data_IF_542443017637
#
_entry.id   IF_542443017637
#
_cell.length_a   1.000
_cell.length_b   1.000
_cell.length_c   1.000
_cell.angle_alpha   90.00
_cell.angle_beta   90.00
_cell.angle_gamma   90.00
#
_symmetry.space_group_name_H-M   'P 1'
#
loop_
_entity.id
_entity.type
_entity.pdbx_description
1 polymer ?
#
# COMPACT_ATOMS: atom_id res chain seq x y z
N UNK A 1 -0.30 -6.66 23.07
CA UNK A 1 0.69 -6.60 21.91
C UNK A 1 1.26 -7.72 21.68
N UNK A 2 2.08 -7.63 20.29
CA UNK A 2 2.40 -8.93 20.10
C UNK A 2 3.69 -9.14 19.93
N UNK A 3 4.39 -10.29 20.99
CA UNK A 3 5.89 -9.92 21.39
C UNK A 3 6.37 -9.95 20.16
N UNK A 4 6.27 -11.25 19.26
CA UNK A 4 7.05 -11.31 18.09
C UNK A 4 7.58 -10.56 16.89
N UNK A 5 7.05 -9.12 17.23
CA UNK A 5 6.88 -8.09 15.93
C UNK A 5 8.57 -6.86 16.89
N UNK A 6 8.88 -7.46 17.77
CA UNK A 6 9.66 -6.80 18.41
C UNK A 6 11.54 -7.79 17.59
N UNK A 7 10.84 -8.73 18.11
CA UNK A 7 11.84 -9.75 17.04
C UNK A 7 12.38 -9.78 15.47
N UNK A 8 11.44 -9.38 14.92
CA UNK A 8 11.31 -9.35 13.71
C UNK A 8 12.47 -8.03 13.17
N UNK A 9 12.49 -7.08 13.93
CA UNK A 9 13.14 -6.02 13.86
C UNK A 9 14.76 -6.36 14.61
N UNK A 10 14.79 -7.18 15.24
CA UNK A 10 16.19 -7.84 16.10
C UNK A 10 17.02 -8.21 14.71
N UNK A 11 18.65 -7.98 15.22
CA UNK A 11 19.42 -9.04 14.83
C UNK A 11 19.43 -10.08 15.26
N UNK A 12 19.19 -10.59 16.47
CA UNK A 12 19.70 -12.09 17.25
C UNK A 12 18.40 -12.54 16.87
N UNK A 13 17.59 -12.29 15.88
CA UNK A 13 16.22 -13.42 15.66
C UNK A 13 16.63 -14.02 14.55
N UNK A 14 16.53 -15.32 15.01
CA UNK A 14 16.69 -17.03 14.57
C UNK A 14 14.98 -17.20 13.84
N UNK A 15 14.38 -17.64 12.99
CA UNK A 15 13.16 -18.15 12.40
C UNK A 15 13.63 -19.38 11.61
N UNK A 16 12.81 -20.41 12.06
CA UNK A 16 12.62 -21.95 11.48
C UNK A 16 11.57 -21.77 11.74
N UNK A 17 10.86 -22.53 10.02
CA UNK A 17 9.38 -22.85 10.14
C UNK A 17 8.91 -24.01 11.06
N UNK A 18 9.74 -24.39 11.74
CA UNK A 18 8.93 -25.94 12.60
C UNK A 18 8.86 -25.40 14.03
N UNK A 19 9.67 -24.66 14.57
CA UNK A 19 9.91 -23.96 15.67
C UNK A 19 9.84 -22.78 15.98
N UNK A 20 9.58 -21.87 15.20
CA UNK A 20 8.73 -20.21 14.66
C UNK A 20 9.88 -19.83 14.91
N UNK A 21 10.33 -18.30 16.17
CA UNK A 21 10.53 -17.35 16.20
C UNK A 21 11.41 -17.54 17.89
N UNK A 22 12.53 -17.55 17.54
CA UNK A 22 13.73 -18.16 18.16
C UNK A 22 14.93 -16.60 18.63
N UNK A 23 15.26 -16.61 19.78
CA UNK A 23 16.93 -15.78 20.08
C UNK A 23 18.12 -16.47 19.87
N UNK A 24 18.86 -15.96 19.09
CA UNK A 24 20.06 -16.61 19.37
C UNK A 24 20.93 -16.71 20.32
N UNK A 25 20.76 -15.41 20.72
CA UNK A 25 21.35 -15.68 22.31
C UNK A 25 20.68 -16.57 23.48
N UNK A 26 19.79 -16.59 23.42
CA UNK A 26 19.26 -17.75 24.85
C UNK A 26 18.70 -19.10 23.82
N UNK A 27 18.48 -19.38 22.75
CA UNK A 27 17.55 -20.04 21.81
C UNK A 27 16.29 -20.21 22.32
N UNK A 28 15.86 -19.66 23.00
CA UNK A 28 14.43 -19.33 23.27
C UNK A 28 13.51 -18.38 22.53
N UNK A 29 12.09 -18.91 23.10
CA UNK A 29 11.07 -17.76 22.71
C UNK A 29 11.06 -16.78 23.44
N UNK A 30 10.61 -15.66 22.77
CA UNK A 30 10.67 -14.44 23.37
C UNK A 30 9.84 -14.32 24.12
N UNK A 31 10.48 -14.39 25.85
CA UNK A 31 9.65 -14.16 26.70
C UNK A 31 9.99 -12.78 27.60
N UNK A 32 9.66 -11.86 27.23
CA UNK A 32 9.44 -10.25 27.69
C UNK A 32 8.42 -9.48 27.94
N UNK A 33 7.81 -9.35 29.08
CA UNK A 33 6.52 -8.42 28.96
C UNK A 33 6.46 -7.88 28.56
N UNK A 34 7.75 -6.40 28.33
CA UNK A 34 7.59 -4.63 27.75
C UNK A 34 8.50 -4.66 26.32
N UNK A 35 10.17 -4.68 27.03
CA UNK A 35 11.50 -4.66 26.01
C UNK A 35 12.28 -5.85 26.61
N UNK A 36 12.88 -5.83 24.95
CA UNK A 36 13.70 -6.99 25.35
C UNK A 36 15.08 -6.15 25.94
N UNK A 37 15.56 -6.81 26.62
CA UNK A 37 17.22 -6.07 27.68
C UNK A 37 18.21 -6.26 26.51
N UNK A 38 18.53 -7.52 25.58
CA UNK A 38 19.26 -7.86 25.11
C UNK A 38 19.30 -7.44 23.46
N UNK A 39 18.08 -5.94 23.02
CA UNK A 39 17.64 -5.92 22.03
C UNK A 39 19.28 -5.42 20.75
N UNK A 40 19.24 -5.75 20.36
CA UNK A 40 20.23 -5.42 19.22
C UNK A 40 19.63 -4.73 17.65
N UNK A 41 19.61 -3.30 17.69
CA UNK A 41 19.42 -2.37 16.60
C UNK A 41 20.12 -2.37 15.45
N UNK A 42 20.25 -3.08 14.33
CA UNK A 42 21.52 -2.63 13.26
C UNK A 42 20.48 -2.26 12.04
N UNK A 43 21.45 -3.29 10.91
CA UNK A 43 21.38 -3.32 9.07
C UNK A 43 19.52 -3.18 9.40
N UNK A 44 18.83 -4.28 9.81
CA UNK A 44 17.42 -4.84 9.71
C UNK A 44 16.38 -4.04 10.12
N UNK A 45 16.95 -3.03 11.22
CA UNK A 45 16.43 -2.31 11.39
C UNK A 45 15.84 -1.26 10.32
N UNK A 46 17.49 -0.36 9.66
CA UNK A 46 17.23 0.26 9.02
C UNK A 46 16.35 0.07 7.46
N UNK A 47 16.78 -1.52 7.13
CA UNK A 47 16.60 -1.98 5.95
C UNK A 47 14.70 -1.89 6.44
N UNK A 48 13.95 -2.29 7.38
CA UNK A 48 12.75 -2.60 7.45
C UNK A 48 12.13 -0.88 7.15
N UNK A 49 12.79 -0.25 8.14
CA UNK A 49 12.37 1.12 8.36
C UNK A 49 12.07 1.37 7.09
N UNK A 50 13.38 1.55 5.75
CA UNK A 50 13.43 1.75 4.44
C UNK A 50 12.31 1.65 3.60
N UNK A 51 11.91 -0.41 3.79
CA UNK A 51 10.98 -0.99 2.96
C UNK A 51 9.71 -0.29 2.86
N UNK A 52 9.22 -0.25 4.49
CA UNK A 52 7.98 0.28 4.56
C UNK A 52 7.86 1.89 4.36
N UNK A 53 8.70 2.68 4.58
CA UNK A 53 8.48 3.51 3.94
C UNK A 53 8.09 4.08 2.71
N UNK A 54 8.86 3.21 1.82
CA UNK A 54 9.18 2.99 0.58
C UNK A 54 7.93 2.70 0.08
N UNK A 55 7.17 1.71 0.60
CA UNK A 55 5.88 1.27 -0.01
C UNK A 55 4.95 2.22 0.43
N UNK A 56 5.04 2.77 1.53
CA UNK A 56 4.33 3.52 1.73
C UNK A 56 3.98 5.17 0.77
N UNK A 57 4.92 5.08 0.56
CA UNK A 57 5.88 7.05 -0.77
C UNK A 57 5.48 5.94 -2.18
N UNK A 58 5.63 4.74 -2.29
CA UNK A 58 4.91 4.00 -3.89
C UNK A 58 3.39 4.32 -4.26
N UNK A 59 2.63 3.59 -3.15
CA UNK A 59 1.24 3.47 -2.87
C UNK A 59 0.55 4.84 -2.88
N UNK A 60 1.44 5.83 -2.30
CA UNK A 60 1.11 7.42 -2.14
C UNK A 60 1.36 8.16 -3.00
N UNK A 61 2.07 8.17 -4.55
CA UNK A 61 2.44 8.53 -5.42
C UNK A 61 1.12 7.78 -6.77
N UNK A 62 0.96 6.60 -6.21
CA UNK A 62 -0.28 6.38 -7.07
C UNK A 62 -1.25 7.01 -7.58
N UNK A 63 -1.55 7.77 -6.43
CA UNK A 63 -3.28 8.35 -6.24
C UNK A 63 -3.52 9.08 -6.90
N UNK A 64 -2.46 9.84 -7.77
CA UNK A 64 -3.52 10.64 -9.10
C UNK A 64 -3.23 9.81 -9.98
N UNK A 65 -3.09 8.90 -10.19
CA UNK A 65 -3.15 8.18 -11.50
C UNK A 65 -4.35 6.89 -10.88
N UNK A 66 -4.85 6.61 -9.87
CA UNK A 66 -5.66 5.70 -9.23
C UNK A 66 -7.03 6.64 -9.43
N UNK A 67 -6.80 7.96 -8.91
CA UNK A 67 -8.33 8.64 -9.29
C UNK A 67 -8.30 9.07 -10.50
N UNK A 68 -7.34 9.38 -11.43
CA UNK A 68 -7.22 10.00 -12.96
C UNK A 68 -7.97 9.13 -14.16
N UNK A 69 -8.05 7.65 -13.53
CA UNK A 69 -8.16 6.60 -14.16
C UNK A 69 -9.88 6.76 -13.65
N UNK A 70 -10.25 6.38 -12.79
CA UNK A 70 -11.21 6.29 -12.33
C UNK A 70 -12.27 7.70 -12.90
N UNK A 71 -12.01 9.06 -12.78
CA UNK A 71 -12.43 9.94 -13.29
C UNK A 71 -12.68 9.77 -14.91
N UNK A 72 -11.60 9.06 -15.79
CA UNK A 72 -11.25 8.92 -17.18
C UNK A 72 -12.59 7.61 -17.53
N UNK A 73 -12.40 6.82 -16.75
CA UNK A 73 -13.71 5.67 -17.57
C UNK A 73 -14.73 6.04 -16.75
N UNK A 74 -15.48 6.98 -15.51
CA UNK A 74 -16.75 7.26 -15.29
C UNK A 74 -16.91 8.05 -16.76
N UNK A 75 -16.43 9.18 -17.10
CA UNK A 75 -16.49 9.83 -18.09
C UNK A 75 -17.50 9.00 -18.89
N UNK A 76 -16.07 8.21 -19.47
CA UNK A 76 -16.34 7.30 -20.70
C UNK A 76 -17.87 6.46 -20.62
N UNK A 77 -17.92 5.77 -18.97
CA UNK A 77 -19.31 5.22 -19.24
C UNK A 77 -20.37 5.90 -18.87
N UNK A 78 -20.87 7.48 -18.52
CA UNK A 78 -21.46 8.34 -18.60
C UNK A 78 -22.08 8.34 -20.21
N UNK A 79 -21.09 8.55 -21.17
CA UNK A 79 -20.97 9.05 -21.73
C UNK A 79 -21.68 7.79 -23.52
N UNK A 80 -21.14 6.59 -23.06
CA UNK A 80 -22.24 5.36 -23.72
C UNK A 80 -23.40 5.29 -22.97
N UNK A 81 -24.00 5.60 -21.45
CA UNK A 81 -24.67 5.26 -21.58
C UNK A 81 -25.76 6.60 -21.69
N UNK A 82 -25.70 7.88 -22.02
CA UNK A 82 -25.67 9.36 -21.95
C UNK A 82 -26.60 9.07 -24.06
N UNK A 83 -25.16 8.41 -24.67
CA UNK A 83 -25.57 8.00 -26.30
C UNK A 83 -26.57 6.89 -26.38
N UNK A 84 -26.43 5.81 -25.70
CA UNK A 84 -27.66 4.70 -25.79
C UNK A 84 -28.78 5.43 -25.58
N UNK A 85 -29.39 6.17 -24.68
CA UNK A 85 -30.18 6.55 -24.08
C UNK A 85 -30.87 7.77 -25.01
N UNK A 86 -30.10 8.17 -25.84
CA UNK A 86 -30.46 9.28 -26.81
C UNK A 86 -30.85 8.56 -27.93
N UNK A 87 -29.73 7.59 -28.46
CA UNK A 87 -30.57 6.79 -29.48
C UNK A 87 -31.82 6.24 -28.93
N UNK A 88 -31.84 5.84 -28.14
CA UNK A 88 -33.12 4.70 -27.53
C UNK A 88 -34.03 5.67 -28.46
N UNK A 89 -34.48 6.98 -27.44
CA UNK A 89 -35.49 7.95 -27.90
C UNK A 89 -35.56 8.46 -29.36
N UNK A 90 -34.76 8.55 -29.84
CA UNK A 90 -34.34 8.85 -31.55
C UNK A 90 -34.69 7.75 -32.26
N UNK A 91 -34.83 6.44 -32.00
CA UNK A 91 -34.93 5.02 -33.12
C UNK A 91 -36.60 4.71 -32.37
N UNK A 92 -36.81 4.94 -31.49
CA UNK A 92 -38.40 4.79 -30.65
C UNK A 92 -39.08 6.30 -31.24
N UNK A 93 -39.20 7.11 -31.28
CA UNK A 93 -40.02 7.99 -32.40
C UNK A 93 -39.94 8.13 -33.42
N UNK A 94 -39.16 6.93 -34.19
CA UNK A 94 -39.36 7.02 -36.01
C UNK A 94 -39.99 5.47 -36.00
N UNK A 95 -40.93 4.45 -34.08
CA UNK A 95 -41.19 3.56 -34.66
C UNK A 95 -40.80 2.47 -34.70
N UNK A 96 -39.47 2.49 -34.35
CA UNK A 96 -38.62 1.24 -34.77
C UNK A 96 -38.29 1.02 -33.17
N UNK A 97 -38.42 -0.40 -32.93
CA UNK A 97 -37.78 -1.47 -31.60
C UNK A 97 -36.59 -1.75 -32.18
N UNK A 98 -35.21 -1.48 -31.56
CA UNK A 98 -33.61 -1.63 -31.71
C UNK A 98 -33.27 -1.97 -30.55
N UNK A 99 -32.72 -3.41 -30.76
CA UNK A 99 -31.32 -3.98 -29.69
C UNK A 99 -30.22 -2.96 -29.29
N UNK A 100 -29.71 -2.04 -30.42
CA UNK A 100 -28.27 -1.35 -30.41
C UNK A 100 -28.63 -0.60 -29.31
N UNK A 101 -29.14 0.23 -28.92
CA UNK A 101 -29.22 1.58 -27.30
C UNK A 101 -28.98 0.52 -26.34
N UNK A 102 -29.73 -0.65 -26.27
CA UNK A 102 -29.70 -1.37 -24.90
C UNK A 102 -28.15 -2.60 -25.51
N UNK A 103 -27.41 -2.45 -26.07
CA UNK A 103 -25.92 -2.90 -26.07
C UNK A 103 -24.87 -1.91 -25.64
N UNK A 104 -25.57 -0.92 -25.93
CA UNK A 104 -25.12 0.36 -25.86
C UNK A 104 -24.56 1.00 -24.00
N UNK A 105 -25.60 0.93 -23.92
CA UNK A 105 -26.03 1.18 -22.29
C UNK A 105 -25.18 -0.51 -21.33
N UNK A 106 -25.54 -1.74 -22.36
CA UNK A 106 -24.76 -2.60 -21.56
C UNK A 106 -22.95 -2.68 -21.39
N UNK A 107 -22.71 -1.67 -22.41
CA UNK A 107 -21.28 -1.56 -22.70
C UNK A 107 -20.95 -0.45 -21.91
N UNK A 108 -21.87 0.57 -21.78
CA UNK A 108 -21.18 1.49 -20.53
C UNK A 108 -21.01 1.29 -19.06
N UNK A 109 -22.26 0.68 -18.63
CA UNK A 109 -22.15 -0.18 -17.44
C UNK A 109 -20.80 -0.96 -17.11
N UNK A 110 -20.74 -1.69 -18.06
CA UNK A 110 -19.59 -2.94 -18.33
C UNK A 110 -18.34 -2.40 -17.94
N UNK A 111 -17.93 -1.05 -18.35
CA UNK A 111 -16.82 0.28 -18.14
C UNK A 111 -16.59 0.64 -16.64
N UNK A 112 -17.27 0.22 -15.69
CA UNK A 112 -17.23 0.83 -14.21
C UNK A 112 -16.44 0.03 -13.52
N UNK A 113 -16.97 -1.22 -13.20
CA UNK A 113 -15.98 -1.76 -12.81
C UNK A 113 -14.50 -1.45 -12.67
N UNK A 114 -13.75 -1.04 -13.94
CA UNK A 114 -12.51 -0.86 -14.84
C UNK A 114 -12.33 0.64 -14.25
N UNK A 115 -13.08 1.37 -13.89
CA UNK A 115 -13.07 2.56 -12.89
C UNK A 115 -13.01 2.34 -11.39
N UNK A 116 -13.32 1.25 -10.80
CA UNK A 116 -13.59 1.40 -9.28
C UNK A 116 -12.05 0.66 -8.93
N UNK A 117 -11.80 -0.34 -10.21
CA UNK A 117 -10.63 -1.28 -9.26
C UNK A 117 -9.36 -0.91 -9.04
N UNK A 118 -8.56 0.22 -9.73
CA UNK A 118 -7.50 0.90 -9.34
C UNK A 118 -7.57 1.83 -8.02
N UNK A 119 -8.67 2.33 -7.93
CA UNK A 119 -9.31 3.24 -6.77
C UNK A 119 -9.21 2.29 -5.43
N UNK A 120 -10.09 1.46 -5.80
CA UNK A 120 -10.03 0.67 -4.43
C UNK A 120 -8.63 0.55 -4.04
N UNK A 121 -8.13 -0.65 -5.14
CA UNK A 121 -6.49 -1.04 -4.71
C UNK A 121 -6.01 -0.05 -3.96
N UNK A 122 -5.86 1.18 -4.34
CA UNK A 122 -5.12 2.51 -3.94
C UNK A 122 -5.66 2.60 -2.28
N UNK A 123 -7.14 2.24 -2.28
CA UNK A 123 -7.32 2.72 -0.97
C UNK A 123 -6.62 2.05 -0.14
N UNK A 124 -7.01 0.67 0.15
CA UNK A 124 -6.60 -0.62 0.28
C UNK A 124 -5.53 -0.52 0.90
N UNK A 125 -4.33 -0.02 -0.42
CA UNK A 125 -2.82 -0.27 -0.31
C UNK A 125 -2.66 0.73 0.93
N UNK A 126 -3.38 1.83 0.43
CA UNK A 126 -2.45 2.92 1.42
C UNK A 126 -2.61 2.76 3.02
N UNK A 127 -4.04 2.16 3.05
CA UNK A 127 -4.38 1.95 4.74
C UNK A 127 -3.81 0.65 5.75
N UNK A 128 -3.41 -0.25 4.05
CA UNK A 128 -2.44 -1.01 4.73
C UNK A 128 -0.76 -1.42 5.01
N UNK A 129 -0.37 0.23 4.21
CA UNK A 129 1.07 0.72 4.53
C UNK A 129 0.85 1.53 5.53
N UNK A 130 0.16 2.10 5.76
CA UNK A 130 -0.23 3.44 7.01
C UNK A 130 -0.28 2.43 8.04
N UNK A 131 -0.71 1.32 8.02
CA UNK A 131 -0.85 0.75 9.16
C UNK A 131 0.20 0.13 9.52
N UNK A 132 0.98 -0.81 8.53
CA UNK A 132 2.43 -1.34 8.75
C UNK A 132 3.57 -0.21 9.36
N UNK A 133 3.26 0.98 9.04
CA UNK A 133 4.28 2.59 9.38
C UNK A 133 4.06 2.95 10.61
N UNK A 134 2.81 2.89 10.91
CA UNK A 134 2.39 3.04 12.54
C UNK A 134 2.74 1.95 13.51
N UNK A 135 2.45 0.68 12.94
CA UNK A 135 2.79 -0.08 13.78
C UNK A 135 4.62 -0.71 14.14
N UNK A 136 5.16 -0.52 12.86
CA UNK A 136 6.85 -0.11 13.26
C UNK A 136 6.97 1.30 14.41
N UNK A 137 6.24 2.42 14.12
CA UNK A 137 7.00 3.08 14.76
C UNK A 137 5.93 2.99 16.36
N UNK A 138 4.48 2.68 16.68
CA UNK A 138 4.97 1.87 17.66
C UNK A 138 6.01 1.36 18.62
N UNK A 139 6.63 0.08 17.93
CA UNK A 139 7.98 -1.07 18.34
C UNK A 139 8.95 0.58 19.19
N UNK A 140 8.97 1.21 17.99
CA UNK A 140 10.36 2.05 18.09
C UNK A 140 10.27 3.34 18.88
N UNK A 141 9.11 4.00 19.43
CA UNK A 141 8.28 4.25 20.76
C UNK A 141 8.76 3.99 21.71
N UNK A 142 8.41 2.39 22.14
CA UNK A 142 8.91 1.58 22.90
C UNK A 142 10.58 2.27 23.13
N UNK A 143 11.43 1.48 22.39
CA UNK A 143 12.57 1.88 22.30
C UNK A 143 13.09 3.28 22.31
N UNK A 144 12.37 4.59 22.64
CA UNK A 144 12.61 6.00 22.65
C UNK A 144 13.66 6.06 21.01
N UNK A 145 13.34 5.08 20.69
CA UNK A 145 13.95 5.41 18.55
C UNK A 145 13.09 6.41 18.05
N UNK A 146 13.64 7.39 17.53
CA UNK A 146 12.61 8.50 16.51
C UNK A 146 13.64 8.64 15.28
N UNK A 147 13.37 8.64 14.40
CA UNK A 147 13.79 8.69 12.83
C UNK A 147 13.02 9.86 12.03
N UNK A 148 13.76 10.42 10.96
CA UNK A 148 13.01 11.08 10.11
C UNK A 148 13.83 10.54 8.86
N UNK A 149 12.72 9.61 7.76
CA UNK A 149 13.54 9.50 6.58
C UNK A 149 12.99 10.46 5.37
N UNK A 150 13.55 10.73 3.96
CA UNK A 150 13.31 11.14 3.37
C UNK A 150 13.39 9.54 1.93
N UNK A 151 12.26 9.68 1.31
CA UNK A 151 12.35 8.82 0.07
C UNK A 151 12.45 9.49 -1.44
N UNK A 152 13.63 9.33 -1.63
CA UNK A 152 13.97 9.96 -3.07
C UNK A 152 13.65 9.12 -4.00
N UNK A 153 12.44 8.90 -4.56
CA UNK A 153 11.95 7.48 -6.50
C UNK A 153 12.32 8.77 -6.84
N UNK A 154 12.98 8.42 -7.94
CA UNK A 154 13.30 8.82 -9.59
C UNK A 154 13.01 7.53 -10.75
N UNK A 155 12.44 8.23 -11.58
CA UNK A 155 11.92 7.14 -12.46
C UNK A 155 13.01 7.51 -13.82
N UNK A 156 13.61 6.36 -14.14
CA UNK A 156 14.23 6.54 -15.91
C UNK A 156 13.22 7.02 -17.09
N UNK A 157 13.87 7.22 -17.62
CA UNK A 157 13.36 6.83 -19.10
C UNK A 157 12.85 5.31 -19.70
N UNK A 158 13.25 4.30 -18.61
CA UNK A 158 12.67 2.79 -18.98
C UNK A 158 11.64 2.34 -18.01
N UNK A 159 11.06 3.18 -17.28
CA UNK A 159 10.24 2.68 -15.82
C UNK A 159 10.79 2.17 -15.04
N UNK A 160 12.69 2.42 -14.94
CA UNK A 160 12.94 1.63 -13.37
C UNK A 160 12.60 2.61 -12.81
N UNK A 161 12.89 2.48 -11.69
CA UNK A 161 12.56 3.12 -10.19
C UNK A 161 13.87 2.83 -9.57
N UNK A 162 14.61 3.79 -9.43
CA UNK A 162 16.18 4.23 -8.29
C UNK A 162 15.15 5.18 -7.47
N UNK A 163 15.35 4.04 -6.39
CA UNK A 163 15.33 4.02 -4.90
C UNK A 163 16.11 4.81 -4.02
N UNK A 164 16.34 6.21 -3.66
CA UNK A 164 17.13 6.58 -2.71
C UNK A 164 16.59 7.18 -1.18
N UNK A 165 17.22 6.31 0.20
CA UNK A 165 16.87 7.09 0.72
C UNK A 165 17.91 7.56 1.67
N UNK A 166 17.56 8.96 2.36
CA UNK A 166 18.03 9.88 3.12
C UNK A 166 17.11 9.62 4.96
N UNK A 167 17.67 8.30 5.49
CA UNK A 167 17.65 7.54 6.93
C UNK A 167 18.31 8.81 7.63
N UNK A 168 18.21 9.02 8.50
CA UNK A 168 18.45 10.51 9.31
C UNK A 168 18.05 10.23 11.13
N UNK A 169 18.60 9.24 12.40
CA UNK A 169 18.11 8.89 13.79
C UNK A 169 18.11 9.90 14.49
N UNK A 170 17.11 10.74 15.01
CA UNK A 170 16.67 12.22 15.71
C UNK A 170 17.21 11.75 17.12
N UNK A 171 17.07 10.00 17.58
CA UNK A 171 17.30 9.42 19.08
C UNK A 171 17.27 7.99 18.46
N UNK A 172 18.45 7.69 19.08
CA UNK A 172 18.75 5.76 18.97
C UNK A 172 19.11 5.59 20.79
N UNK A 173 18.34 5.49 21.50
CA UNK A 173 19.14 5.57 22.52
C UNK A 173 18.10 3.84 23.61
N UNK A 174 18.28 2.80 23.01
CA UNK A 174 17.73 1.51 23.49
C UNK A 174 18.17 1.07 24.87
N UNK A 175 19.19 1.45 25.46
CA UNK A 175 19.59 0.93 26.68
C UNK A 175 18.87 1.81 27.80
#
# INVERSE_FOLDING_TARGET
>A
MNLSKHCQLCENRQYDINTGTKCKLTDQEPSFQKKCPEIKFDEKLDNTIKEINTEYELVKRSKSLSIGNFIFFLVVSIAFIGTGIYLGVYIFDKGVLSTVPIIVIAVGIGVLPLASGPLNKYIQGIKVAEKKREELNEVLDLYNIKYNINVIIKKDLHDNLDISHELTFLRKHYK
#
